data_IF_388082344993
#
_entry.id   IF_388082344993
#
_cell.length_a   1.000
_cell.length_b   1.000
_cell.length_c   1.000
_cell.angle_alpha   90.00
_cell.angle_beta   90.00
_cell.angle_gamma   90.00
#
_symmetry.space_group_name_H-M   'P 1'
#
loop_
_entity.id
_entity.type
_entity.pdbx_description
1 polymer ?
#
# COMPACT_ATOMS: atom_id res chain seq x y z
N UNK A 1 -8.94 -19.64 -1.94
CA UNK A 1 -9.63 -18.74 -0.86
C UNK A 1 -8.10 -17.12 -1.67
N UNK A 2 -9.22 -15.93 -1.93
CA UNK A 2 -8.76 -14.79 -2.45
C UNK A 2 -8.29 -14.03 -1.63
N UNK A 3 -6.79 -13.74 -0.68
CA UNK A 3 -6.30 -12.64 0.34
C UNK A 3 -5.83 -11.77 -0.59
N UNK A 4 -6.35 -10.20 -0.08
CA UNK A 4 -5.89 -9.18 -0.09
C UNK A 4 -5.34 -8.57 0.80
N UNK A 5 -4.34 -7.59 0.61
CA UNK A 5 -3.28 -6.66 1.37
C UNK A 5 -4.06 -4.54 1.52
N UNK A 6 -4.55 -4.42 2.21
CA UNK A 6 -5.16 -3.14 2.09
C UNK A 6 -3.98 -2.30 2.84
N UNK A 7 -3.33 -1.65 2.95
CA UNK A 7 -2.73 -0.80 3.96
C UNK A 7 -3.44 1.02 3.44
N UNK A 8 -3.79 1.04 4.69
CA UNK A 8 -4.36 2.92 4.60
C UNK A 8 -3.67 3.36 5.73
N UNK A 9 -3.46 4.49 5.37
CA UNK A 9 -2.49 5.44 5.59
C UNK A 9 -3.43 7.06 5.97
N UNK A 10 -3.92 7.18 7.66
CA UNK A 10 -4.58 7.45 7.99
C UNK A 10 -4.33 8.79 8.83
N UNK A 11 -4.61 9.92 8.46
CA UNK A 11 -3.93 11.07 9.17
C UNK A 11 -5.26 12.25 9.34
N UNK A 12 -5.64 12.16 11.30
CA UNK A 12 -6.40 13.52 11.29
C UNK A 12 -8.19 12.74 11.20
N UNK A 13 -8.24 11.50 10.95
CA UNK A 13 -9.55 10.12 10.55
C UNK A 13 -9.52 10.50 8.80
N UNK A 14 -8.67 10.99 7.64
CA UNK A 14 -8.36 11.32 6.53
C UNK A 14 -7.59 10.23 5.99
N UNK A 15 -7.93 9.69 5.35
CA UNK A 15 -6.90 8.50 4.77
C UNK A 15 -6.47 8.84 3.81
N UNK A 16 -4.91 9.61 3.53
CA UNK A 16 -3.92 10.02 2.69
C UNK A 16 -3.34 9.33 1.51
N UNK A 17 -3.53 8.28 2.10
CA UNK A 17 -2.72 7.13 0.82
C UNK A 17 -3.36 6.13 1.52
N UNK A 18 -3.42 5.06 0.40
CA UNK A 18 -3.67 3.51 0.41
C UNK A 18 -2.58 2.73 -0.60
N UNK A 19 -2.31 1.70 -0.20
CA UNK A 19 -1.52 0.64 -1.02
C UNK A 19 -2.09 -0.42 -0.90
N UNK A 20 -3.16 -1.32 -2.29
CA UNK A 20 -3.75 -2.41 -2.43
C UNK A 20 -2.98 -3.13 -2.87
N UNK A 21 -3.06 -4.59 -2.81
CA UNK A 21 -2.40 -5.80 -3.36
C UNK A 21 -2.80 -6.04 -4.78
N UNK A 22 -3.99 -6.04 -5.05
CA UNK A 22 -5.22 -6.05 -6.21
C UNK A 22 -4.38 -5.15 -7.32
N UNK A 23 -4.23 -3.58 -6.67
CA UNK A 23 -4.07 -2.87 -7.84
C UNK A 23 -2.56 -2.49 -8.17
N UNK A 24 -1.28 -3.05 -6.76
CA UNK A 24 -0.03 -3.28 -6.86
C UNK A 24 0.89 -2.12 -6.82
N UNK A 25 -0.15 -0.89 -6.09
CA UNK A 25 0.98 -0.14 -6.14
C UNK A 25 0.05 1.23 -5.14
N UNK A 26 0.67 2.35 -4.43
CA UNK A 26 0.02 3.42 -3.38
C UNK A 26 -0.83 4.49 -4.39
N UNK A 27 -1.60 4.69 -3.81
CA UNK A 27 -2.59 5.80 -4.41
C UNK A 27 -2.88 6.78 -3.39
N UNK A 28 -2.86 8.01 -3.81
CA UNK A 28 -2.80 9.22 -2.96
C UNK A 28 -4.37 9.68 -2.95
N UNK A 29 -5.53 10.78 -1.64
CA UNK A 29 -6.57 10.72 -1.90
C UNK A 29 -6.64 12.45 -1.69
N UNK A 30 -5.29 12.90 -1.21
CA UNK A 30 -4.97 14.57 -1.10
C UNK A 30 -3.72 14.64 -1.69
N UNK A 31 -3.40 16.03 -2.01
CA UNK A 31 -2.22 16.59 -2.66
C UNK A 31 -0.75 15.66 -1.91
N UNK A 32 -1.13 15.86 -0.95
CA UNK A 32 -0.13 15.24 0.36
C UNK A 32 0.21 13.93 -0.04
N UNK A 33 -0.78 13.06 0.00
CA UNK A 33 -0.90 11.98 -0.03
C UNK A 33 -0.27 11.68 -1.33
N UNK A 34 -1.11 12.34 -3.19
CA UNK A 34 -0.24 11.53 -4.18
C UNK A 34 1.23 12.25 -4.19
N UNK A 35 1.64 12.80 -3.27
CA UNK A 35 3.09 13.23 -3.43
C UNK A 35 4.18 12.15 -2.41
N UNK A 36 3.37 11.56 -1.46
CA UNK A 36 3.64 10.74 -0.60
C UNK A 36 4.03 8.98 -1.32
N UNK A 37 2.75 9.31 -2.19
CA UNK A 37 2.22 7.83 -3.03
C UNK A 37 3.53 7.79 -4.21
N UNK A 38 3.63 8.91 -4.90
CA UNK A 38 4.61 8.99 -5.98
C UNK A 38 6.09 8.92 -5.45
N UNK A 39 6.28 9.59 -4.20
CA UNK A 39 7.65 8.64 -3.42
C UNK A 39 7.86 7.46 -3.40
N UNK A 40 6.88 6.98 -2.86
CA UNK A 40 6.95 5.46 -2.18
C UNK A 40 6.65 4.30 -3.86
N UNK A 41 6.04 4.88 -4.63
CA UNK A 41 6.22 4.28 -5.91
C UNK A 41 7.38 4.11 -6.91
N UNK A 42 8.02 5.60 -6.53
CA UNK A 42 9.22 5.64 -7.19
C UNK A 42 10.53 4.44 -6.46
N UNK A 43 10.59 4.08 -5.13
CA UNK A 43 11.62 3.26 -4.58
C UNK A 43 11.17 1.34 -5.19
N UNK A 44 11.61 0.92 -5.88
CA UNK A 44 11.36 -0.62 -5.89
C UNK A 44 11.47 -1.43 -4.95
N UNK A 45 12.85 -1.20 -4.53
CA UNK A 45 12.90 -2.14 -3.50
C UNK A 45 11.51 -1.98 -2.48
N UNK A 46 11.09 -1.01 -2.15
CA UNK A 46 10.04 -0.61 -0.77
C UNK A 46 8.59 -1.00 -1.81
N UNK A 47 8.48 -1.20 -3.09
CA UNK A 47 7.58 -1.76 -3.96
C UNK A 47 7.07 -3.47 -3.94
N UNK A 48 7.88 -3.68 -3.87
CA UNK A 48 8.58 -5.05 -3.85
C UNK A 48 8.37 -5.91 -2.99
N UNK A 49 8.98 -5.39 -1.32
CA UNK A 49 8.33 -5.70 -0.27
C UNK A 49 7.03 -5.26 -0.11
N UNK A 50 6.19 -4.53 -0.43
CA UNK A 50 4.71 -4.46 -0.28
C UNK A 50 4.22 -5.02 -1.25
N UNK A 51 4.87 -5.35 -2.23
CA UNK A 51 3.30 -6.34 -3.54
C UNK A 51 3.71 -8.05 -2.56
N UNK A 52 4.75 -8.44 -2.10
CA UNK A 52 5.20 -9.79 -1.56
C UNK A 52 4.70 -9.80 -0.37
N UNK A 53 4.23 -8.96 0.62
CA UNK A 53 3.28 -8.78 2.03
C UNK A 53 2.25 -9.54 1.61
N UNK A 54 1.33 -9.58 0.92
CA UNK A 54 -0.12 -10.85 0.84
C UNK A 54 0.11 -12.02 1.10
N UNK A 55 1.73 -12.30 1.08
CA UNK A 55 2.05 -13.94 0.85
C UNK A 55 2.95 -13.97 2.53
N UNK A 56 3.81 -13.18 2.31
CA UNK A 56 4.64 -13.22 3.28
C UNK A 56 4.00 -12.96 5.07
N UNK A 57 3.19 -12.58 4.80
CA UNK A 57 2.62 -11.62 5.99
C UNK A 57 0.96 -11.67 5.87
N UNK A 58 0.46 -12.07 4.82
CA UNK A 58 -1.10 -12.02 5.14
C UNK A 58 -1.61 -13.49 5.21
N UNK A 59 -1.02 -14.41 4.32
CA UNK A 59 -1.35 -15.60 4.05
C UNK A 59 -0.21 -16.87 4.79
N UNK A 60 0.40 -16.34 5.29
CA UNK A 60 2.19 -17.02 6.40
C UNK A 60 1.52 -16.95 7.84
N UNK A 61 0.32 -16.33 7.71
CA UNK A 61 -0.25 -16.20 9.33
C UNK A 61 -1.74 -16.85 9.43
N UNK A 62 -2.63 -17.40 8.01
CA UNK A 62 -3.52 -17.73 8.18
C UNK A 62 -3.32 -19.37 8.71
#
# INVERSE_FOLDING_TARGET
EKVRLVARSIYNRFEYVRFDSDVGRYEGFTPYGECSARHWNSDPDWMENRRTAVDWFCRSWY
#
